data_IF_455252295788
#
_entry.id   IF_455252295788
#
_cell.length_a   1.000
_cell.length_b   1.000
_cell.length_c   1.000
_cell.angle_alpha   90.00
_cell.angle_beta   90.00
_cell.angle_gamma   90.00
#
_symmetry.space_group_name_H-M   'P 1'
#
loop_
_entity.id
_entity.type
_entity.pdbx_description
1 polymer ?
#
# COMPACT_ATOMS: atom_id res chain seq x y z
N UNK A 1 -40.77 -24.12 -14.62
CA UNK A 1 -40.64 -22.25 -15.14
C UNK A 1 -39.35 -21.48 -14.11
N UNK A 2 -39.32 -21.39 -13.30
CA UNK A 2 -39.07 -20.95 -11.89
C UNK A 2 -37.08 -20.50 -12.06
N UNK A 3 -36.54 -20.98 -13.13
CA UNK A 3 -35.07 -20.76 -12.96
C UNK A 3 -34.20 -19.68 -14.11
N UNK A 4 -35.65 -19.55 -15.36
CA UNK A 4 -35.20 -18.80 -16.49
C UNK A 4 -35.97 -17.48 -15.80
N UNK A 5 -36.63 -17.22 -14.97
CA UNK A 5 -36.49 -16.26 -14.43
C UNK A 5 -35.63 -15.40 -13.21
N UNK A 6 -34.98 -15.99 -12.86
CA UNK A 6 -33.96 -15.82 -11.80
C UNK A 6 -32.73 -15.00 -12.72
N UNK A 7 -32.75 -15.80 -13.52
CA UNK A 7 -31.44 -15.33 -14.30
C UNK A 7 -31.64 -14.35 -15.24
N UNK A 8 -33.42 -13.85 -15.42
CA UNK A 8 -33.41 -12.64 -15.91
C UNK A 8 -33.36 -11.61 -14.99
N UNK A 9 -33.76 -11.42 -13.83
CA UNK A 9 -33.83 -10.73 -12.61
C UNK A 9 -31.99 -10.18 -12.56
N UNK A 10 -31.51 -11.12 -12.58
CA UNK A 10 -29.77 -10.45 -12.44
C UNK A 10 -29.18 -9.97 -13.23
N UNK A 11 -29.52 -10.26 -14.95
CA UNK A 11 -29.23 -8.98 -16.11
C UNK A 11 -30.40 -7.96 -15.96
N UNK A 12 -31.02 -7.58 -15.61
CA UNK A 12 -32.12 -6.81 -15.13
C UNK A 12 -31.30 -5.05 -14.95
N UNK A 13 -30.22 -5.56 -14.22
CA UNK A 13 -29.76 -3.88 -12.85
C UNK A 13 -28.42 -4.03 -13.73
N UNK A 14 -28.19 -2.64 -14.58
CA UNK A 14 -26.93 -1.96 -14.42
C UNK A 14 -26.07 -2.25 -15.50
N UNK A 15 -26.10 -2.52 -16.21
CA UNK A 15 -25.46 -2.31 -17.90
C UNK A 15 -25.72 -0.96 -17.84
N UNK A 16 -24.60 -0.14 -17.97
CA UNK A 16 -24.81 1.34 -18.79
C UNK A 16 -24.43 1.38 -20.18
N UNK A 17 -25.66 1.93 -21.34
CA UNK A 17 -25.17 1.70 -22.26
C UNK A 17 -23.99 1.67 -22.54
N UNK A 18 -23.50 0.74 -23.94
CA UNK A 18 -22.26 1.45 -24.82
C UNK A 18 -22.14 2.76 -25.13
N UNK A 19 -21.27 3.41 -24.85
CA UNK A 19 -21.29 4.54 -25.61
C UNK A 19 -21.38 4.93 -26.92
N UNK A 20 -21.81 5.57 -27.45
CA UNK A 20 -22.83 5.76 -28.95
C UNK A 20 -21.30 5.94 -30.11
N UNK A 21 -20.19 6.12 -29.76
CA UNK A 21 -19.37 6.11 -30.70
C UNK A 21 -18.89 4.49 -30.84
N UNK A 22 -19.22 3.46 -29.68
CA UNK A 22 -18.60 2.03 -30.05
C UNK A 22 -19.11 1.08 -31.37
N UNK A 23 -19.64 1.69 -32.36
CA UNK A 23 -20.46 1.31 -33.43
C UNK A 23 -19.89 2.43 -34.51
N UNK A 24 -19.72 3.68 -34.52
CA UNK A 24 -19.24 4.28 -35.61
C UNK A 24 -18.51 3.73 -36.52
N UNK A 25 -17.94 3.93 -37.71
CA UNK A 25 -17.95 3.46 -39.37
C UNK A 25 -16.92 4.12 -39.62
N UNK A 26 -15.35 4.20 -39.02
CA UNK A 26 -14.82 5.39 -39.82
C UNK A 26 -14.11 5.32 -40.77
N UNK A 27 -14.17 5.91 -41.88
CA UNK A 27 -13.19 5.08 -43.03
C UNK A 27 -11.57 6.31 -43.19
N UNK A 28 -11.20 6.45 -41.11
CA UNK A 28 -10.07 7.21 -41.15
C UNK A 28 -9.78 6.37 -40.08
N UNK A 29 -8.38 5.64 -40.90
CA UNK A 29 -7.34 4.59 -40.59
C UNK A 29 -6.89 5.35 -38.77
N UNK A 30 -6.75 6.58 -38.45
CA UNK A 30 -6.13 7.46 -37.26
C UNK A 30 -7.44 6.93 -36.22
N UNK A 31 -8.65 7.50 -36.93
CA UNK A 31 -9.98 7.33 -36.24
C UNK A 31 -9.95 5.86 -35.59
N UNK A 32 -10.23 5.18 -36.67
CA UNK A 32 -10.19 4.11 -36.71
C UNK A 32 -9.29 3.27 -34.79
N UNK A 33 -8.15 3.87 -35.00
CA UNK A 33 -7.29 3.56 -34.05
C UNK A 33 -7.40 4.09 -33.02
N UNK A 34 -7.86 5.14 -32.41
CA UNK A 34 -8.32 6.00 -31.51
C UNK A 34 -9.27 5.74 -30.85
N UNK A 35 -10.63 5.07 -31.82
CA UNK A 35 -11.79 4.23 -30.90
C UNK A 35 -11.18 3.04 -30.72
N UNK A 36 -10.45 2.33 -31.10
CA UNK A 36 -9.83 1.31 -30.73
C UNK A 36 -9.22 1.10 -29.26
N UNK A 37 -8.64 1.89 -29.39
CA UNK A 37 -7.35 2.10 -28.22
C UNK A 37 -8.50 2.96 -27.07
N UNK A 38 -9.93 3.61 -27.48
CA UNK A 38 -10.85 4.29 -26.31
C UNK A 38 -11.35 3.04 -25.60
N UNK A 39 -11.86 1.98 -26.58
CA UNK A 39 -12.79 1.01 -26.26
C UNK A 39 -11.97 0.15 -25.42
N UNK A 40 -10.70 0.18 -25.63
CA UNK A 40 -9.84 -0.97 -24.91
C UNK A 40 -9.60 -0.25 -23.83
N UNK A 41 -9.40 0.52 -23.39
CA UNK A 41 -9.09 1.66 -21.86
C UNK A 41 -10.94 1.17 -21.44
N UNK A 42 -12.04 1.39 -22.36
CA UNK A 42 -13.01 1.31 -21.83
C UNK A 42 -13.34 0.04 -21.19
N UNK A 43 -12.92 -0.97 -22.06
CA UNK A 43 -13.24 -2.47 -20.94
C UNK A 43 -12.32 -2.72 -20.23
N UNK A 44 -10.72 -2.20 -20.54
CA UNK A 44 -10.30 -2.18 -19.10
C UNK A 44 -10.34 -2.01 -17.85
N UNK A 45 -10.82 -0.60 -18.24
CA UNK A 45 -11.27 0.14 -16.78
C UNK A 45 -12.81 -0.55 -16.73
N UNK A 46 -13.20 -1.45 -16.67
CA UNK A 46 -13.95 -2.07 -16.55
C UNK A 46 -14.08 -3.35 -16.25
N UNK A 47 -13.18 -4.03 -16.33
CA UNK A 47 -12.95 -5.78 -16.08
C UNK A 47 -11.51 -5.47 -15.46
N UNK A 48 -10.79 -4.95 -15.32
CA UNK A 48 -9.50 -4.75 -14.30
C UNK A 48 -9.80 -5.23 -13.02
N UNK A 49 -11.14 -4.41 -12.37
CA UNK A 49 -11.15 -5.19 -10.39
C UNK A 49 -11.58 -6.44 -10.36
N UNK A 50 -12.20 -7.26 -11.64
CA UNK A 50 -12.38 -8.28 -12.02
C UNK A 50 -11.28 -9.34 -11.81
N UNK A 51 -10.68 -8.55 -13.23
CA UNK A 51 -9.50 -9.45 -13.39
C UNK A 51 -8.77 -9.47 -12.41
N UNK A 52 -8.21 -8.40 -11.55
CA UNK A 52 -7.22 -8.40 -10.46
C UNK A 52 -8.21 -9.63 -9.37
N UNK A 53 -9.73 -9.32 -8.67
CA UNK A 53 -10.27 -10.16 -8.00
C UNK A 53 -9.90 -11.64 -8.13
N UNK A 54 -10.02 -12.05 -9.06
CA UNK A 54 -10.15 -13.42 -9.82
C UNK A 54 -8.95 -13.65 -10.42
N UNK A 55 -7.78 -13.44 -10.37
CA UNK A 55 -6.34 -14.02 -10.55
C UNK A 55 -5.91 -15.11 -9.40
N UNK A 56 -6.04 -16.19 -9.93
CA UNK A 56 -5.67 -17.96 -9.38
C UNK A 56 -4.42 -17.41 -8.09
N UNK A 57 -3.27 -16.75 -8.61
CA UNK A 57 -2.03 -16.49 -8.26
C UNK A 57 -2.39 -15.42 -6.93
N UNK A 58 -3.34 -14.75 -6.87
CA UNK A 58 -3.09 -13.67 -5.92
C UNK A 58 -4.14 -14.30 -4.58
N UNK A 59 -5.23 -15.33 -4.85
CA UNK A 59 -5.78 -16.03 -3.95
C UNK A 59 -5.38 -16.28 -2.44
N UNK A 60 -4.28 -17.03 -3.03
CA UNK A 60 -3.68 -17.74 -1.72
C UNK A 60 -3.10 -16.53 -1.02
N UNK A 61 -2.43 -15.45 -0.92
CA UNK A 61 -2.13 -13.85 -0.92
C UNK A 61 -3.56 -13.26 -0.09
N UNK A 62 -4.20 -13.44 -0.79
CA UNK A 62 -5.42 -12.31 -0.44
C UNK A 62 -6.07 -13.14 0.63
N UNK A 63 -5.88 -14.28 1.12
CA UNK A 63 -6.39 -16.09 2.38
C UNK A 63 -5.23 -14.94 3.08
N UNK A 64 -4.51 -14.88 2.75
CA UNK A 64 -3.65 -14.22 3.76
C UNK A 64 -3.94 -12.91 4.53
N UNK A 65 -3.85 -12.27 3.47
CA UNK A 65 -4.15 -10.73 4.27
C UNK A 65 -5.67 -10.83 4.83
N UNK A 66 -6.68 -11.08 4.83
CA UNK A 66 -8.16 -11.55 4.65
C UNK A 66 -7.99 -12.18 6.51
N UNK A 67 -6.94 -13.00 6.65
CA UNK A 67 -6.89 -13.46 7.94
C UNK A 67 -6.22 -12.68 9.09
N UNK A 68 -5.09 -11.91 8.09
CA UNK A 68 -4.24 -11.09 8.95
C UNK A 68 -5.62 -9.65 9.16
N UNK A 69 -6.35 -9.67 8.76
CA UNK A 69 -7.14 -8.65 8.97
C UNK A 69 -7.45 -7.91 10.37
N UNK A 70 -7.54 -8.76 11.12
CA UNK A 70 -7.91 -8.48 12.99
C UNK A 70 -6.58 -8.37 13.40
N UNK A 71 -5.57 -8.75 13.08
CA UNK A 71 -3.79 -8.01 13.91
C UNK A 71 -4.11 -6.72 14.16
N UNK A 72 -3.11 -6.81 15.81
CA UNK A 72 -2.93 -5.69 16.11
C UNK A 72 -1.85 -4.75 15.41
N UNK A 73 -1.19 -6.11 15.12
CA UNK A 73 -0.12 -5.46 13.90
C UNK A 73 0.92 -6.37 13.12
N UNK A 74 1.25 -6.36 12.24
CA UNK A 74 1.88 -6.40 10.80
C UNK A 74 2.88 -6.48 10.61
N UNK A 75 4.13 -7.33 10.24
CA UNK A 75 5.16 -7.12 9.09
C UNK A 75 4.74 -5.76 7.64
N UNK A 76 5.33 -5.15 7.92
CA UNK A 76 5.67 -4.14 6.51
C UNK A 76 7.02 -4.30 6.13
N UNK A 77 7.27 -5.54 4.63
CA UNK A 77 8.07 -5.22 4.55
C UNK A 77 8.01 -4.40 3.04
N UNK A 78 9.15 -3.25 2.46
CA UNK A 78 8.60 -3.00 1.12
C UNK A 78 9.65 -2.85 0.92
N UNK A 79 9.65 -3.29 -0.83
CA UNK A 79 10.32 -4.13 -2.15
C UNK A 79 11.63 -2.98 -2.05
N UNK A 80 12.78 -3.65 -2.37
CA UNK A 80 14.01 -2.76 -2.18
C UNK A 80 14.27 -1.83 -3.35
N UNK A 81 13.47 -1.48 -4.37
CA UNK A 81 12.83 -0.58 -5.15
C UNK A 81 12.24 0.95 -4.63
N UNK A 82 11.43 0.35 -3.61
CA UNK A 82 10.80 1.16 -2.90
C UNK A 82 11.46 1.69 -1.41
N UNK A 83 12.78 1.27 -1.30
CA UNK A 83 13.53 1.76 0.25
C UNK A 83 13.45 3.14 0.20
N UNK A 84 13.33 3.86 1.51
CA UNK A 84 13.21 5.08 1.16
C UNK A 84 12.48 6.67 0.59
N UNK A 85 11.88 5.63 -0.35
CA UNK A 85 10.23 6.10 -0.95
C UNK A 85 9.07 6.16 -0.19
N UNK A 86 9.00 7.22 0.45
CA UNK A 86 8.25 7.45 1.67
C UNK A 86 7.81 9.11 1.60
N UNK A 87 6.78 9.16 2.74
CA UNK A 87 6.38 10.47 2.89
C UNK A 87 7.41 11.44 3.57
N UNK A 88 8.03 11.15 4.31
CA UNK A 88 9.01 11.92 4.83
C UNK A 88 10.07 12.56 3.66
N UNK A 89 10.46 11.58 2.90
CA UNK A 89 11.59 11.63 1.84
C UNK A 89 10.76 12.98 0.52
N UNK A 90 9.33 12.26 0.37
CA UNK A 90 8.72 13.10 -0.50
C UNK A 90 8.83 14.60 0.05
N UNK A 91 7.78 14.95 1.06
CA UNK A 91 8.00 16.23 1.84
C UNK A 91 9.04 17.04 1.57
N UNK A 92 10.23 16.14 2.36
CA UNK A 92 11.97 17.08 1.83
C UNK A 92 12.06 17.36 0.65
N UNK A 93 12.07 16.55 0.18
CA UNK A 93 12.19 16.67 -1.38
C UNK A 93 11.78 17.75 -1.79
N UNK A 94 10.25 17.83 -2.16
CA UNK A 94 9.59 18.71 -2.38
C UNK A 94 9.29 19.93 -1.76
N UNK A 95 9.48 20.40 -1.02
CA UNK A 95 9.57 21.82 0.13
C UNK A 95 10.98 22.10 0.77
N UNK A 96 11.61 21.12 0.59
CA UNK A 96 12.67 21.77 0.64
C UNK A 96 13.50 21.72 2.49
N UNK A 97 12.07 21.25 3.03
CA UNK A 97 11.95 21.14 4.97
C UNK A 97 11.57 20.09 5.50
N UNK A 98 11.40 19.97 6.20
CA UNK A 98 10.80 18.95 7.44
C UNK A 98 9.33 19.03 8.36
N UNK A 99 9.77 20.11 8.05
CA UNK A 99 8.45 20.80 9.10
C UNK A 99 7.04 20.28 8.93
N UNK A 100 6.75 20.10 7.49
CA UNK A 100 5.14 19.45 7.51
C UNK A 100 5.27 17.81 7.80
N UNK A 101 6.50 17.25 7.77
CA UNK A 101 6.43 15.98 8.60
C UNK A 101 5.86 16.36 9.66
N UNK A 102 7.06 17.40 10.37
CA UNK A 102 6.50 17.21 12.18
C UNK A 102 5.01 17.18 12.76
N UNK A 103 4.43 18.21 11.48
CA UNK A 103 2.78 18.56 11.63
C UNK A 103 2.11 17.90 11.58
N UNK A 104 2.18 17.07 10.79
CA UNK A 104 1.39 15.73 10.34
C UNK A 104 1.28 14.24 11.41
N UNK A 105 3.06 14.29 11.70
CA UNK A 105 2.92 13.37 13.25
C UNK A 105 2.28 14.09 14.44
N UNK A 106 2.33 15.34 15.01
CA UNK A 106 1.91 15.96 15.63
C UNK A 106 0.17 15.71 15.60
N UNK A 107 -0.29 16.35 14.44
CA UNK A 107 -1.62 15.65 14.15
C UNK A 107 -2.03 14.39 14.52
N UNK A 108 -1.64 13.40 13.99
CA UNK A 108 -1.77 11.93 14.33
C UNK A 108 -1.48 11.68 15.47
N UNK A 109 -0.51 11.94 16.29
CA UNK A 109 -0.41 11.98 17.87
C UNK A 109 -1.32 12.31 18.68
N UNK A 110 -1.92 13.57 18.15
CA UNK A 110 -3.32 13.68 18.93
C UNK A 110 -4.39 13.20 19.00
N UNK A 111 -4.81 13.44 17.36
CA UNK A 111 -5.89 12.03 16.88
C UNK A 111 -6.57 11.06 17.57
N UNK A 112 -5.15 10.68 17.73
CA UNK A 112 -5.25 8.74 18.75
C UNK A 112 -4.78 9.35 20.17
N UNK A 113 -4.33 10.50 20.51
CA UNK A 113 -4.29 10.37 22.31
C UNK A 113 -3.24 10.03 22.41
N UNK A 114 -2.17 9.70 21.74
CA UNK A 114 -0.67 9.25 22.09
C UNK A 114 -0.72 8.16 22.27
N UNK A 115 -1.92 7.08 22.18
CA UNK A 115 -2.23 5.68 21.91
C UNK A 115 -1.01 5.00 20.72
N UNK A 116 -0.35 4.29 21.30
CA UNK A 116 -0.13 2.99 20.53
C UNK A 116 -1.21 2.43 19.90
N UNK A 117 -1.13 2.14 18.48
CA UNK A 117 -2.06 1.56 17.64
C UNK A 117 -2.19 0.14 17.69
N UNK A 118 -0.97 -0.19 18.34
CA UNK A 118 -0.71 -2.07 18.25
C UNK A 118 -1.24 -2.18 19.86
N UNK A 119 0.25 -1.77 20.66
CA UNK A 119 0.06 -2.47 22.11
C UNK A 119 -1.14 -1.67 23.10
N UNK A 120 -1.89 -0.43 22.76
CA UNK A 120 -2.78 0.38 23.29
C UNK A 120 -1.88 1.23 24.71
N UNK A 121 -0.83 1.09 24.29
CA UNK A 121 -0.41 1.99 25.81
C UNK A 121 -0.46 3.14 25.21
N UNK A 122 -0.31 4.36 26.29
CA UNK A 122 -0.32 6.11 26.13
C UNK A 122 1.34 6.44 26.45
N UNK A 123 1.40 7.44 25.52
CA UNK A 123 3.25 7.47 24.81
C UNK A 123 2.80 9.18 24.94
N UNK A 124 4.06 9.42 25.19
CA UNK A 124 4.71 11.34 24.59
C UNK A 124 5.20 11.18 23.15
N UNK A 125 5.08 12.97 22.80
CA UNK A 125 5.41 13.28 21.47
C UNK A 125 6.57 12.42 20.89
N UNK A 126 7.72 12.35 22.04
CA UNK A 126 9.24 12.05 21.42
C UNK A 126 9.16 10.55 21.08
N UNK A 127 8.41 9.57 22.14
CA UNK A 127 8.35 8.26 21.82
C UNK A 127 7.52 7.31 21.02
N UNK A 128 6.66 7.98 20.29
CA UNK A 128 5.87 7.93 19.27
C UNK A 128 6.97 7.85 18.00
N UNK A 129 6.54 7.15 17.05
CA UNK A 129 6.57 6.76 15.75
C UNK A 129 5.51 7.20 14.82
N UNK A 130 5.55 7.57 13.71
CA UNK A 130 4.41 7.60 12.50
C UNK A 130 4.73 6.79 11.84
N UNK A 131 4.01 6.09 11.74
CA UNK A 131 4.24 4.87 11.16
C UNK A 131 3.34 4.88 9.55
N UNK A 132 3.75 4.47 8.14
CA UNK A 132 2.76 4.47 7.11
C UNK A 132 2.54 3.03 7.18
N UNK A 133 1.71 2.94 6.90
CA UNK A 133 0.66 1.94 6.17
C UNK A 133 0.42 1.77 4.65
N UNK A 134 1.04 0.79 3.96
CA UNK A 134 1.27 0.58 2.50
C UNK A 134 0.14 -0.28 1.35
N UNK A 135 -0.69 0.40 0.89
CA UNK A 135 -1.26 -1.01 -0.27
C UNK A 135 -0.42 -0.78 -1.58
N UNK A 136 -0.46 -1.89 -1.87
CA UNK A 136 0.55 -2.45 -3.59
C UNK A 136 -0.72 -2.59 -4.80
N UNK A 137 -0.51 -1.55 -5.76
CA UNK A 137 -1.16 -2.08 -7.14
C UNK A 137 -0.17 -2.63 -7.68
N UNK A 138 0.21 -3.79 -7.99
CA UNK A 138 1.28 -4.29 -9.39
C UNK A 138 0.75 -4.19 -10.88
N UNK A 139 -0.71 -3.78 -10.90
CA UNK A 139 -1.12 -3.51 -12.25
C UNK A 139 -0.84 -2.18 -12.40
N UNK A 140 -1.35 -1.42 -12.00
CA UNK A 140 -1.13 -0.15 -11.86
C UNK A 140 0.21 0.87 -11.63
N UNK A 141 0.85 0.37 -11.04
CA UNK A 141 2.37 0.33 -10.35
C UNK A 141 1.83 1.32 -8.77
N UNK A 142 1.52 1.56 -8.64
CA UNK A 142 0.57 2.80 -7.34
C UNK A 142 1.62 1.41 -6.02
N UNK A 143 2.17 2.40 -5.20
CA UNK A 143 2.23 2.37 -3.59
C UNK A 143 1.76 3.71 -3.15
N UNK A 144 0.08 2.77 -2.84
CA UNK A 144 -0.97 4.04 -2.20
C UNK A 144 -0.60 3.99 -0.28
N UNK A 145 -0.27 4.70 -0.18
CA UNK A 145 -0.30 5.45 1.95
C UNK A 145 -1.84 5.08 2.04
N UNK A 146 -2.07 4.02 2.92
CA UNK A 146 -3.40 4.14 3.09
C UNK A 146 -4.11 4.44 4.50
N UNK A 147 -3.09 4.88 5.48
CA UNK A 147 -3.04 5.31 6.77
C UNK A 147 -2.01 5.01 7.24
N UNK A 148 -1.31 6.34 8.43
CA UNK A 148 -0.60 6.64 9.22
C UNK A 148 -1.21 6.28 10.71
N UNK A 149 -0.46 5.34 11.52
CA UNK A 149 -0.85 4.73 12.88
C UNK A 149 0.92 5.35 13.91
N UNK A 150 -0.06 5.92 15.06
CA UNK A 150 1.06 5.70 16.13
C UNK A 150 1.44 4.72 16.61
N UNK A 151 2.53 4.38 16.42
CA UNK A 151 3.38 3.04 17.48
C UNK A 151 4.63 3.45 18.26
N UNK A 152 4.99 2.81 19.23
CA UNK A 152 6.07 2.99 19.97
C UNK A 152 7.23 2.26 19.91
N UNK A 153 8.36 2.70 19.77
CA UNK A 153 9.66 2.22 19.41
C UNK A 153 9.44 0.49 19.18
N UNK A 154 9.30 0.03 20.17
CA UNK A 154 9.18 -1.62 20.43
C UNK A 154 8.32 -2.54 19.25
N UNK A 155 6.79 -1.71 19.03
CA UNK A 155 5.98 -2.19 17.81
C UNK A 155 6.31 -1.25 16.52
N UNK A 156 6.96 -0.74 16.39
CA UNK A 156 7.61 0.12 15.20
C UNK A 156 9.09 -1.01 14.78
N UNK A 157 9.10 -1.32 15.44
CA UNK A 157 10.35 -2.90 15.45
C UNK A 157 9.64 -3.72 15.00
N UNK A 158 9.03 -4.11 15.86
CA UNK A 158 8.19 -5.26 15.29
C UNK A 158 7.81 -5.06 13.60
N UNK A 159 6.85 -4.28 13.57
CA UNK A 159 6.66 -3.77 11.92
C UNK A 159 7.44 -3.66 11.29
N UNK A 160 8.83 -3.59 11.30
CA UNK A 160 10.07 -3.28 10.53
C UNK A 160 11.38 -4.59 10.73
N UNK A 161 10.97 -5.60 11.77
CA UNK A 161 11.40 -6.34 12.16
C UNK A 161 12.82 -6.87 11.47
N UNK A 162 12.65 -7.16 9.98
CA UNK A 162 13.84 -7.57 9.30
C UNK A 162 15.39 -6.44 9.01
N UNK A 163 15.09 -4.88 10.32
CA UNK A 163 15.96 -4.27 10.20
C UNK A 163 17.42 -4.95 11.18
N UNK A 164 16.42 -5.92 12.51
CA UNK A 164 17.07 -6.73 13.19
C UNK A 164 17.77 -7.83 12.50
N UNK A 165 17.43 -8.81 11.95
CA UNK A 165 17.38 -9.74 11.45
C UNK A 165 19.34 -9.95 11.79
N UNK A 166 20.10 -9.05 11.85
CA UNK A 166 21.36 -9.64 12.07
C UNK A 166 21.66 -9.95 13.78
N UNK A 167 20.81 -9.64 14.23
CA UNK A 167 20.70 -9.45 16.13
C UNK A 167 19.38 -10.57 16.60
N UNK A 168 20.07 -11.78 16.12
CA UNK A 168 18.48 -13.05 16.64
C UNK A 168 18.27 -12.98 18.35
N UNK A 169 19.01 -12.64 19.09
CA UNK A 169 17.93 -12.43 20.47
C UNK A 169 16.58 -11.38 20.31
N UNK A 170 17.29 -10.53 20.06
CA UNK A 170 16.74 -9.38 19.18
C UNK A 170 15.22 -9.74 18.94
N UNK A 171 15.23 -10.35 17.67
CA UNK A 171 14.73 -11.09 16.38
C UNK A 171 13.46 -11.92 17.13
N UNK A 172 13.88 -12.51 18.14
CA UNK A 172 13.23 -13.62 18.47
C UNK A 172 12.50 -13.23 19.54
N UNK A 173 12.89 -12.15 20.36
CA UNK A 173 12.30 -11.04 21.44
C UNK A 173 10.71 -11.16 20.99
N UNK A 174 11.61 -9.94 19.67
CA UNK A 174 10.06 -9.05 18.82
C UNK A 174 9.00 -10.09 18.42
N UNK A 175 9.64 -11.74 17.95
CA UNK A 175 8.60 -12.55 17.08
C UNK A 175 7.72 -13.22 18.42
N UNK A 176 7.79 -13.21 19.32
CA UNK A 176 7.17 -13.92 20.76
C UNK A 176 6.15 -12.92 21.08
N UNK A 177 6.53 -11.38 20.97
CA UNK A 177 5.86 -10.02 20.92
C UNK A 177 4.89 -10.21 20.54
N UNK A 178 5.14 -10.60 18.90
CA UNK A 178 4.30 -10.32 17.71
C UNK A 178 3.08 -11.20 18.39
N UNK A 179 3.24 -12.84 18.46
CA UNK A 179 2.68 -13.73 18.57
C UNK A 179 1.41 -13.15 19.49
N UNK A 180 2.02 -12.63 21.10
CA UNK A 180 1.37 -12.25 21.95
C UNK A 180 0.44 -11.06 21.38
N UNK A 181 0.72 -9.99 20.83
CA UNK A 181 -0.03 -8.85 20.31
C UNK A 181 -0.95 -9.55 19.49
N UNK A 182 -1.18 -10.46 18.76
CA UNK A 182 -1.90 -10.46 17.87
C UNK A 182 -2.86 -11.76 18.03
N UNK A 183 -1.98 -12.46 19.61
CA UNK A 183 -3.01 -13.55 19.83
C UNK A 183 -2.93 -14.86 18.92
N UNK A 184 -1.50 -15.10 18.32
CA UNK A 184 -1.34 -16.52 18.08
C UNK A 184 -0.04 -17.05 18.79
N UNK A 185 0.01 -18.55 18.18
CA UNK A 185 1.46 -19.13 18.92
C UNK A 185 2.71 -18.48 17.71
N UNK A 186 3.76 -18.70 18.21
CA UNK A 186 5.21 -18.41 17.42
C UNK A 186 5.44 -19.07 16.37
N UNK A 187 4.67 -20.79 15.81
CA UNK A 187 4.97 -21.25 14.57
C UNK A 187 3.74 -20.36 13.19
N UNK A 188 3.17 -19.70 13.70
CA UNK A 188 2.01 -18.70 12.63
C UNK A 188 3.09 -17.52 12.99
N UNK A 189 3.71 -16.74 13.97
CA UNK A 189 4.30 -15.91 14.01
C UNK A 189 5.47 -15.59 12.65
N UNK A 190 6.22 -16.94 12.53
CA UNK A 190 7.00 -17.26 11.64
C UNK A 190 6.86 -17.54 10.42
N UNK A 191 5.66 -18.06 10.11
CA UNK A 191 4.86 -18.07 8.94
C UNK A 191 4.50 -16.97 8.54
N UNK A 192 3.69 -16.01 9.03
CA UNK A 192 3.71 -14.76 9.03
C UNK A 192 4.65 -13.47 8.26
N UNK A 193 5.94 -13.89 9.31
CA UNK A 193 7.30 -13.25 8.82
C UNK A 193 7.76 -13.95 7.58
N UNK A 194 7.85 -15.06 6.95
CA UNK A 194 7.85 -15.84 5.93
C UNK A 194 7.24 -15.69 4.94
N UNK A 195 5.21 -15.47 5.25
CA UNK A 195 4.76 -14.77 4.10
C UNK A 195 5.29 -13.39 3.67
N UNK A 196 5.79 -12.18 4.98
CA UNK A 196 6.45 -10.78 4.49
C UNK A 196 7.54 -10.71 3.41
N UNK A 197 8.23 -11.60 3.69
CA UNK A 197 9.84 -11.48 3.11
C UNK A 197 8.76 -12.23 1.44
N UNK A 198 7.88 -13.05 1.49
CA UNK A 198 7.51 -13.98 0.11
C UNK A 198 6.79 -12.59 -0.27
N UNK A 199 6.26 -11.92 0.15
CA UNK A 199 5.64 -10.87 -0.87
C UNK A 199 5.91 -9.67 -1.42
N UNK A 200 7.49 -9.26 -0.37
CA UNK A 200 8.59 -7.96 -0.38
C UNK A 200 9.46 -8.69 -2.09
N UNK A 201 9.58 -10.42 -2.19
CA UNK A 201 9.95 -10.78 -3.20
C UNK A 201 9.78 -10.95 -4.12
N UNK A 202 8.31 -11.14 -3.98
CA UNK A 202 7.44 -11.20 -5.26
C UNK A 202 6.80 -9.92 -6.29
N UNK A 203 7.09 -8.72 -5.30
CA UNK A 203 7.23 -7.25 -5.77
C UNK A 203 8.53 -6.43 -6.01
N UNK A 204 9.71 -7.54 -6.24
CA UNK A 204 10.81 -7.10 -6.28
C UNK A 204 10.60 -6.63 -7.98
N UNK A 205 11.42 -5.67 -8.01
CA UNK A 205 11.62 -5.56 -9.86
C UNK A 205 10.75 -3.68 -10.09
N UNK A 206 9.70 -4.35 -9.87
CA UNK A 206 8.15 -2.90 -9.60
C UNK A 206 8.47 -1.91 -9.09
N UNK A 207 8.42 -0.86 -9.91
CA UNK A 207 8.85 0.47 -9.89
C UNK A 207 7.50 0.99 -9.73
N UNK A 208 7.01 1.25 -8.44
CA UNK A 208 5.94 1.64 -7.86
C UNK A 208 5.44 3.56 -8.03
N UNK A 209 4.80 4.43 -8.30
CA UNK A 209 4.71 5.48 -8.30
C UNK A 209 3.97 5.83 -6.64
N UNK A 210 4.00 6.57 -5.92
CA UNK A 210 3.71 6.94 -4.47
C UNK A 210 2.37 8.13 -4.73
N UNK A 211 1.43 6.89 -4.24
CA UNK A 211 0.34 7.75 -4.33
C UNK A 211 0.03 8.00 -2.87
N UNK A 212 -0.27 9.38 -2.31
CA UNK A 212 -0.12 10.30 -1.32
C UNK A 212 -1.73 10.63 -1.19
N UNK A 213 -2.39 10.60 -1.64
CA UNK A 213 -3.69 11.28 -1.50
C UNK A 213 -4.23 11.35 -0.50
N UNK A 214 -4.05 10.28 0.54
CA UNK A 214 -4.91 10.39 2.39
C UNK A 214 -3.89 11.71 2.69
N UNK A 215 -3.14 12.46 2.22
CA UNK A 215 -2.55 13.46 2.82
C UNK A 215 -2.83 14.65 2.09
N UNK A 216 -3.29 14.46 1.57
CA UNK A 216 -4.65 16.30 0.10
C UNK A 216 -4.83 17.20 1.08
N UNK A 217 -5.26 16.95 2.20
CA UNK A 217 -5.37 18.69 3.20
C UNK A 217 -4.04 18.97 3.51
N UNK A 218 -2.92 18.35 4.03
CA UNK A 218 -2.25 18.90 4.27
C UNK A 218 -0.71 19.20 3.23
N UNK A 219 -0.68 18.68 2.24
CA UNK A 219 0.01 18.57 1.35
C UNK A 219 -0.43 19.03 -0.62
N UNK A 220 -1.76 19.19 -0.73
CA UNK A 220 -2.34 19.35 -1.68
C UNK A 220 -1.87 18.47 -3.37
N UNK A 221 -2.03 17.27 -2.77
CA UNK A 221 -1.65 15.91 -3.71
C UNK A 221 -2.50 15.63 -4.56
N UNK A 222 -2.76 15.92 -5.94
CA UNK A 222 -3.46 16.02 -7.25
C UNK A 222 -3.47 14.39 -7.55
N UNK A 223 -1.73 14.06 -7.66
CA UNK A 223 -1.44 12.87 -8.75
C UNK A 223 -0.82 12.44 -8.10
N UNK A 224 -0.20 10.99 -8.45
CA UNK A 224 1.00 9.69 -7.94
C UNK A 224 2.49 10.30 -8.40
N UNK A 225 3.24 10.58 -7.45
CA UNK A 225 4.41 11.04 -7.52
C UNK A 225 5.25 9.90 -8.06
N UNK A 226 5.85 10.44 -8.85
CA UNK A 226 7.13 9.68 -10.24
C UNK A 226 8.09 9.61 -9.12
N UNK A 227 8.15 8.82 -7.97
CA UNK A 227 9.16 8.59 -7.22
C UNK A 227 11.12 7.80 -7.67
N UNK A 228 10.88 7.32 -9.09
CA UNK A 228 11.84 7.07 -9.73
C UNK A 228 12.72 7.78 -10.63
N UNK A 229 12.55 9.05 -10.86
CA UNK A 229 13.13 9.99 -11.42
C UNK A 229 14.59 10.32 -11.16
N UNK A 230 15.97 10.66 -12.00
CA UNK A 230 16.99 10.23 -11.68
C UNK A 230 17.29 11.86 -10.54
N UNK A 231 16.71 12.73 -10.55
CA UNK A 231 16.90 13.88 -9.88
C UNK A 231 16.18 13.32 -8.42
N UNK A 232 14.90 12.68 -8.33
CA UNK A 232 14.76 12.20 -6.88
C UNK A 232 15.79 10.80 -6.22
N UNK A 233 16.37 10.10 -7.01
CA UNK A 233 16.83 9.18 -6.90
C UNK A 233 18.30 9.39 -6.89
N UNK A 234 18.72 10.14 -7.02
CA UNK A 234 20.15 11.12 -6.88
C UNK A 234 20.04 11.99 -5.31
N UNK A 235 18.86 12.79 -5.54
CA UNK A 235 18.88 13.22 -4.21
C UNK A 235 18.38 12.51 -3.10
N UNK A 236 18.07 11.15 -3.00
CA UNK A 236 18.29 9.99 -2.14
C UNK A 236 19.54 9.49 -1.68
N UNK A 237 20.22 9.17 -2.97
CA UNK A 237 21.21 8.30 -2.71
C UNK A 237 22.06 9.76 -1.51
N UNK A 238 22.04 10.99 -1.92
CA UNK A 238 23.00 11.93 -0.56
C UNK A 238 22.01 12.01 0.65
N UNK A 239 20.94 11.79 0.71
CA UNK A 239 19.92 12.56 2.03
C UNK A 239 19.97 11.61 3.01
N UNK A 240 19.34 9.99 1.99
CA UNK A 240 18.92 8.95 2.90
C UNK A 240 19.93 7.63 2.60
N UNK A 241 20.55 7.72 2.00
CA UNK A 241 21.54 6.30 1.88
C UNK A 241 21.80 5.77 3.30
N UNK A 242 22.51 6.87 4.01
CA UNK A 242 23.58 6.26 5.60
C UNK A 242 22.19 5.29 6.67
N UNK A 243 21.10 5.56 6.37
CA UNK A 243 20.12 4.53 7.32
C UNK A 243 19.42 3.18 7.25
N UNK A 244 20.30 2.73 6.37
CA UNK A 244 19.87 1.19 5.94
C UNK A 244 21.15 0.41 7.10
#
# INVERSE_FOLDING_TARGET
MGIITTIKRLFKNSQKPLPDDVFEDTNDIDAEREHEENLTKYFYNKTKEDARRYDPALIPIRKEYSRQKAYRIKFHFIPKEQNNKNVRSYIQYTFNHWQKWQDIRLHYFKKHNHICQSCRNTFDDKSLHLRELWAFNEHEKIQKLIALIPLCAECHSIAHINRHKKDVEKTIALIEKYASYNGIDEDQAYKDLDFAESERTRRKGIKYNLDLSLLDDFLSIKEPFNCHTDKFNGWLEVNFKESE
#
